data_IF_473553957613
#
_entry.id   IF_473553957613
#
_cell.length_a   1.000
_cell.length_b   1.000
_cell.length_c   1.000
_cell.angle_alpha   90.00
_cell.angle_beta   90.00
_cell.angle_gamma   90.00
#
_symmetry.space_group_name_H-M   'P 1'
#
loop_
_entity.id
_entity.type
_entity.pdbx_description
1 polymer ?
#
# COMPACT_ATOMS: atom_id res chain seq x y z
N UNK A 1 -19.89 1.24 -43.53
CA UNK A 1 -19.39 0.05 -43.14
C UNK A 1 -17.91 0.17 -41.69
N UNK A 2 -18.42 0.22 -40.91
CA UNK A 2 -17.10 0.67 -39.99
C UNK A 2 -16.23 -0.85 -39.49
N UNK A 3 -15.22 -0.78 -40.18
CA UNK A 3 -14.20 -1.59 -39.71
C UNK A 3 -14.12 -1.77 -38.36
N UNK A 4 -14.74 -2.91 -37.96
CA UNK A 4 -14.44 -3.30 -35.92
C UNK A 4 -12.63 -4.19 -36.95
N UNK A 5 -11.70 -2.96 -36.08
CA UNK A 5 -9.84 -3.08 -36.08
C UNK A 5 -10.19 -4.49 -35.05
N UNK A 6 -9.92 -5.46 -35.92
CA UNK A 6 -9.70 -6.86 -34.97
C UNK A 6 -8.52 -6.58 -34.03
N UNK A 7 -8.97 -6.62 -32.76
CA UNK A 7 -8.14 -6.10 -31.63
C UNK A 7 -6.96 -7.92 -31.87
N UNK A 8 -5.58 -7.64 -32.45
CA UNK A 8 -4.28 -8.97 -32.36
C UNK A 8 -4.28 -9.33 -30.91
N UNK A 9 -4.57 -10.64 -30.89
CA UNK A 9 -4.27 -11.27 -29.51
C UNK A 9 -2.69 -10.97 -29.69
N UNK A 10 -2.83 -10.48 -28.08
CA UNK A 10 -1.77 -10.39 -27.59
C UNK A 10 -0.39 -11.73 -27.56
N UNK A 11 0.62 -11.43 -28.15
CA UNK A 11 1.65 -13.10 -28.33
C UNK A 11 1.60 -13.45 -26.91
N UNK A 12 2.33 -14.52 -26.58
CA UNK A 12 2.47 -15.34 -25.46
C UNK A 12 3.98 -14.59 -24.65
N UNK A 13 4.22 -14.23 -23.86
CA UNK A 13 5.19 -14.34 -23.21
C UNK A 13 6.22 -15.27 -23.31
N UNK A 14 7.84 -15.13 -23.82
CA UNK A 14 8.22 -15.94 -24.13
C UNK A 14 9.42 -16.17 -22.72
N UNK A 15 10.29 -17.03 -22.59
CA UNK A 15 11.14 -17.55 -21.28
C UNK A 15 12.03 -15.92 -20.69
N UNK A 16 12.64 -15.84 -22.33
CA UNK A 16 13.58 -14.19 -22.40
C UNK A 16 12.71 -12.81 -21.76
N UNK A 17 11.74 -12.77 -22.65
CA UNK A 17 10.97 -11.94 -22.22
C UNK A 17 10.58 -11.47 -20.69
N UNK A 18 10.11 -12.73 -20.08
CA UNK A 18 9.77 -12.48 -18.57
C UNK A 18 10.99 -12.57 -17.58
N UNK A 19 12.19 -12.78 -18.29
CA UNK A 19 13.47 -12.67 -17.75
C UNK A 19 14.02 -11.28 -17.48
N UNK A 20 14.04 -10.32 -18.70
CA UNK A 20 14.28 -9.38 -18.59
C UNK A 20 13.17 -8.24 -18.34
N UNK A 21 11.68 -8.53 -18.19
CA UNK A 21 10.94 -7.67 -17.69
C UNK A 21 10.77 -8.22 -16.00
N UNK A 22 10.83 -9.50 -15.84
CA UNK A 22 11.13 -9.37 -14.30
C UNK A 22 12.58 -8.84 -13.62
N UNK A 23 13.60 -8.77 -14.24
CA UNK A 23 14.94 -8.20 -14.14
C UNK A 23 14.42 -7.10 -13.60
N UNK A 24 13.94 -6.01 -14.78
CA UNK A 24 13.34 -4.66 -15.05
C UNK A 24 12.60 -4.16 -13.71
N UNK A 25 11.39 -5.13 -13.47
CA UNK A 25 11.17 -4.90 -12.31
C UNK A 25 11.35 -4.90 -11.00
N UNK A 26 12.26 -5.87 -10.77
CA UNK A 26 13.46 -5.95 -9.90
C UNK A 26 14.20 -5.08 -9.59
N UNK A 27 14.72 -4.27 -10.23
CA UNK A 27 15.83 -3.14 -10.56
C UNK A 27 15.60 -2.01 -9.89
N UNK A 28 13.93 -2.30 -10.67
CA UNK A 28 13.27 -0.44 -10.55
C UNK A 28 11.95 -0.70 -9.06
N UNK A 29 11.71 -1.74 -8.53
CA UNK A 29 10.78 -1.83 -7.01
C UNK A 29 11.49 -2.54 -5.98
N UNK A 30 12.41 -3.14 -6.48
CA UNK A 30 12.91 -4.64 -5.68
C UNK A 30 11.87 -5.39 -5.30
N UNK A 31 10.58 -5.58 -6.32
CA UNK A 31 9.80 -7.03 -6.14
C UNK A 31 10.39 -7.74 -7.04
N UNK A 32 10.26 -9.22 -6.97
CA UNK A 32 10.41 -10.18 -7.42
C UNK A 32 9.71 -10.97 -7.89
N UNK A 33 9.98 -11.92 -9.22
CA UNK A 33 8.75 -12.84 -9.50
C UNK A 33 9.83 -14.39 -9.88
N UNK A 34 9.62 -15.14 -9.20
CA UNK A 34 9.96 -16.08 -9.04
C UNK A 34 9.67 -16.92 -10.24
N UNK A 35 10.06 -17.69 -11.36
CA UNK A 35 10.18 -18.29 -12.41
C UNK A 35 8.65 -19.06 -12.35
N UNK A 36 8.35 -19.90 -11.67
CA UNK A 36 7.23 -20.40 -11.68
C UNK A 36 5.87 -18.76 -11.42
N UNK A 37 5.92 -17.52 -11.48
CA UNK A 37 5.10 -17.10 -11.27
C UNK A 37 5.02 -16.28 -12.66
N UNK A 38 5.19 -16.65 -13.72
CA UNK A 38 5.74 -16.26 -15.23
C UNK A 38 4.03 -15.91 -15.73
N UNK A 39 3.23 -16.99 -15.53
CA UNK A 39 1.93 -16.64 -16.04
C UNK A 39 1.40 -15.79 -15.43
N UNK A 40 1.75 -15.15 -14.19
CA UNK A 40 0.73 -14.03 -13.29
C UNK A 40 1.51 -13.57 -13.66
N UNK A 41 2.78 -12.71 -13.66
CA UNK A 41 3.23 -11.38 -14.63
C UNK A 41 2.84 -10.98 -15.63
N UNK A 42 2.50 -12.38 -17.11
CA UNK A 42 2.10 -12.01 -18.24
C UNK A 42 0.93 -11.21 -17.88
N UNK A 43 -0.11 -12.71 -17.43
CA UNK A 43 -1.44 -11.87 -16.71
C UNK A 43 -1.88 -10.36 -16.65
N UNK A 44 -1.01 -9.90 -15.44
CA UNK A 44 -0.76 -8.64 -14.85
C UNK A 44 -0.52 -7.72 -16.01
N UNK A 45 0.41 -7.99 -17.06
CA UNK A 45 1.22 -7.21 -17.92
C UNK A 45 0.46 -7.15 -19.15
N UNK A 46 -0.79 -7.92 -19.34
CA UNK A 46 -1.34 -8.31 -20.36
C UNK A 46 -2.24 -6.90 -20.53
N UNK A 47 -3.34 -6.48 -19.64
CA UNK A 47 -3.47 -4.86 -19.10
C UNK A 47 -2.78 -4.06 -19.39
N UNK A 48 -1.39 -3.98 -19.50
CA UNK A 48 -0.63 -3.25 -19.68
C UNK A 48 -0.12 -2.62 -21.34
N UNK A 49 0.21 -3.91 -21.74
CA UNK A 49 -0.06 -3.77 -22.95
C UNK A 49 -0.80 -3.02 -24.13
N UNK A 50 -2.23 -3.55 -23.65
CA UNK A 50 -3.47 -2.74 -24.18
C UNK A 50 -3.47 -1.89 -23.91
N UNK A 51 -3.25 -0.95 -22.47
CA UNK A 51 -3.37 -0.07 -22.59
C UNK A 51 -2.64 0.99 -23.16
N UNK A 52 -1.73 0.70 -23.64
CA UNK A 52 -0.19 1.06 -24.41
C UNK A 52 -0.39 0.81 -25.81
N UNK A 53 -1.75 0.62 -26.30
CA UNK A 53 -2.00 -0.14 -27.64
C UNK A 53 -0.62 -0.89 -28.26
N UNK A 54 -0.13 -1.87 -27.54
CA UNK A 54 0.94 -2.75 -27.80
C UNK A 54 0.78 -4.59 -27.94
N UNK A 55 1.01 -4.89 -28.55
CA UNK A 55 0.38 -6.59 -29.03
C UNK A 55 1.68 -7.45 -28.47
N UNK A 56 3.05 -7.21 -27.74
CA UNK A 56 3.97 -7.70 -28.00
C UNK A 56 4.66 -7.16 -26.24
N UNK A 57 5.15 -7.82 -25.89
CA UNK A 57 5.89 -7.65 -24.23
C UNK A 57 7.37 -7.64 -24.34
N UNK A 58 7.94 -7.77 -25.52
CA UNK A 58 9.18 -7.61 -26.37
C UNK A 58 9.45 -5.45 -26.31
N UNK A 59 8.38 -5.19 -26.80
CA UNK A 59 7.89 -3.46 -27.02
C UNK A 59 7.98 -3.07 -25.87
N UNK A 60 6.97 -3.89 -25.33
CA UNK A 60 6.43 -3.16 -23.84
C UNK A 60 7.49 -2.89 -23.27
N UNK A 61 8.97 -3.87 -23.05
CA UNK A 61 9.98 -3.87 -22.00
C UNK A 61 10.78 -2.81 -22.62
N UNK A 62 10.64 -2.17 -24.14
CA UNK A 62 11.66 -1.51 -25.05
C UNK A 62 11.17 -0.26 -24.61
N UNK A 63 10.05 -0.07 -24.76
CA UNK A 63 9.32 1.63 -24.27
C UNK A 63 9.78 1.68 -22.98
N UNK A 64 9.53 0.50 -21.83
CA UNK A 64 9.89 0.79 -20.23
C UNK A 64 11.52 1.25 -20.02
N UNK A 65 12.11 1.02 -20.97
CA UNK A 65 13.94 0.83 -20.55
C UNK A 65 13.85 2.23 -21.40
N UNK A 66 13.33 2.71 -22.42
CA UNK A 66 14.05 3.61 -23.45
C UNK A 66 13.21 4.75 -23.58
N UNK A 67 11.81 4.75 -23.41
CA UNK A 67 10.92 5.85 -23.86
C UNK A 67 11.35 7.28 -22.50
N UNK A 68 12.06 7.98 -23.14
CA UNK A 68 12.06 9.25 -21.99
C UNK A 68 10.59 9.40 -21.24
N UNK A 69 9.44 9.51 -21.66
CA UNK A 69 8.54 9.06 -21.06
C UNK A 69 8.03 8.26 -20.40
N UNK A 70 8.53 7.20 -20.05
CA UNK A 70 7.65 6.45 -19.57
C UNK A 70 7.65 6.00 -18.12
N UNK A 71 8.30 6.99 -17.22
CA UNK A 71 7.96 7.51 -16.05
C UNK A 71 6.67 7.14 -15.63
N UNK A 72 5.62 7.39 -16.54
CA UNK A 72 4.18 7.91 -16.18
C UNK A 72 3.96 5.81 -16.15
N UNK A 73 3.86 5.31 -17.01
CA UNK A 73 3.82 3.95 -17.36
C UNK A 73 4.16 2.77 -16.14
N UNK A 74 5.72 3.00 -15.58
CA UNK A 74 6.67 2.90 -14.74
C UNK A 74 5.62 2.76 -13.18
N UNK A 75 4.70 3.81 -13.13
CA UNK A 75 3.68 3.96 -12.29
C UNK A 75 2.46 2.93 -12.53
N UNK A 76 1.79 2.69 -13.44
CA UNK A 76 0.76 1.68 -13.70
C UNK A 76 1.76 0.59 -13.56
N UNK A 77 2.88 0.52 -14.36
CA UNK A 77 3.58 -1.31 -13.87
C UNK A 77 3.70 -1.39 -12.87
N UNK A 78 4.20 -0.92 -12.21
CA UNK A 78 3.86 -0.82 -10.20
C UNK A 78 2.49 -1.42 -9.50
N UNK A 79 1.46 -0.64 -9.85
CA UNK A 79 0.13 -0.88 -10.03
C UNK A 79 -0.16 -2.06 -10.29
N UNK A 80 -0.43 -2.02 -11.45
CA UNK A 80 -0.06 -3.62 -11.69
C UNK A 80 0.43 -5.12 -11.15
N UNK A 81 1.50 -4.91 -10.86
CA UNK A 81 2.93 -5.70 -10.66
C UNK A 81 2.58 -6.03 -8.71
N UNK A 82 2.01 -4.86 -8.20
CA UNK A 82 1.55 -5.40 -6.67
C UNK A 82 0.44 -5.94 -6.46
N UNK A 83 0.84 -6.65 -5.05
CA UNK A 83 -0.81 -7.28 -4.58
C UNK A 83 -1.19 -6.69 -3.10
N UNK A 84 -2.08 -6.06 -3.41
CA UNK A 84 -2.87 -4.99 -2.28
C UNK A 84 -3.74 -5.96 -1.50
N UNK A 85 -3.29 -7.13 -1.00
CA UNK A 85 -4.57 -7.85 -0.18
C UNK A 85 -3.95 -7.08 1.18
N UNK A 86 -5.30 -6.70 1.69
CA UNK A 86 -5.41 -6.26 3.33
C UNK A 86 -6.32 -6.09 4.13
N UNK A 87 -6.73 -5.84 4.84
CA UNK A 87 -7.85 -5.83 5.93
C UNK A 87 -7.29 -5.23 7.32
N UNK A 88 -8.41 -4.36 7.84
CA UNK A 88 -8.59 -3.59 9.47
C UNK A 88 -8.61 -4.85 9.85
N UNK A 89 -7.21 -4.60 11.42
CA UNK A 89 -7.07 -5.33 12.14
C UNK A 89 -6.46 -6.79 11.97
N UNK A 90 -6.13 -6.67 10.54
CA UNK A 90 -5.39 -8.11 9.98
C UNK A 90 -4.46 -8.74 10.79
N UNK A 91 -4.31 -9.81 11.19
CA UNK A 91 -3.55 -10.70 11.94
C UNK A 91 -3.08 -10.16 13.51
N UNK A 92 -5.21 -10.56 13.99
CA UNK A 92 -5.24 -10.05 15.83
C UNK A 92 -3.71 -9.73 16.87
N UNK A 93 -3.15 -11.73 16.93
CA UNK A 93 -2.51 -11.18 17.89
C UNK A 93 -1.65 -10.11 17.65
N UNK A 94 -0.96 -9.93 16.35
CA UNK A 94 -0.03 -8.15 16.29
C UNK A 94 -0.67 -7.15 16.46
N UNK A 95 -1.56 -7.06 16.52
CA UNK A 95 -2.71 -5.77 16.60
C UNK A 95 -2.93 -5.41 18.33
N UNK A 96 -3.03 -6.79 18.58
CA UNK A 96 -2.88 -6.84 19.98
C UNK A 96 -1.45 -6.35 21.16
N UNK A 97 -0.74 -6.93 20.32
CA UNK A 97 0.82 -6.90 21.14
C UNK A 97 1.00 -5.39 20.67
N UNK A 98 0.76 -4.68 19.66
CA UNK A 98 0.66 -3.31 19.55
C UNK A 98 -0.23 -2.58 20.48
N UNK A 99 -0.94 -2.94 20.78
CA UNK A 99 -2.45 -2.35 21.92
C UNK A 99 -2.09 -2.82 23.17
N UNK A 100 -1.31 -3.95 23.36
CA UNK A 100 -1.25 -3.90 25.18
C UNK A 100 0.13 -3.84 25.59
N UNK A 101 1.00 -3.54 24.47
CA UNK A 101 1.92 -4.05 25.09
C UNK A 101 3.27 -2.56 24.27
N UNK A 102 3.52 -2.66 23.13
CA UNK A 102 4.48 -1.83 22.20
C UNK A 102 3.79 -0.56 22.73
N UNK A 103 2.97 0.17 22.13
CA UNK A 103 1.92 1.57 22.30
C UNK A 103 2.14 2.16 23.63
N UNK A 104 1.09 1.20 24.96
CA UNK A 104 1.58 1.46 25.94
C UNK A 104 3.34 2.22 26.99
N UNK A 105 4.17 1.07 26.16
CA UNK A 105 5.29 0.91 26.68
C UNK A 105 5.84 2.40 26.26
N UNK A 106 5.82 2.80 25.11
CA UNK A 106 6.28 4.03 23.85
C UNK A 106 5.19 5.59 24.52
N UNK A 107 4.39 5.24 24.94
CA UNK A 107 3.56 6.16 25.73
C UNK A 107 4.01 7.13 27.26
N UNK A 108 4.29 5.82 28.05
CA UNK A 108 4.95 5.98 29.00
C UNK A 108 5.96 6.35 29.61
N UNK A 109 6.56 6.09 28.54
CA UNK A 109 8.10 7.00 28.77
C UNK A 109 8.69 8.09 27.82
N UNK A 110 7.68 8.05 26.46
CA UNK A 110 7.45 9.63 26.79
C UNK A 110 6.92 10.31 27.67
N UNK A 111 5.91 10.33 27.84
CA UNK A 111 4.92 10.87 29.00
C UNK A 111 6.17 11.66 30.31
N UNK A 112 6.77 10.13 30.63
CA UNK A 112 7.67 10.75 31.94
C UNK A 112 9.06 11.98 31.46
N UNK A 113 9.40 11.59 30.13
CA UNK A 113 9.95 12.38 29.57
C UNK A 113 9.75 13.75 29.03
N UNK A 114 8.24 14.54 29.37
CA UNK A 114 7.76 15.22 28.77
C UNK A 114 7.66 15.37 27.26
N UNK A 115 7.35 14.36 26.77
CA UNK A 115 7.50 14.46 25.03
C UNK A 115 6.30 14.01 24.63
N UNK A 116 5.18 14.47 23.97
CA UNK A 116 4.07 14.27 23.88
C UNK A 116 3.86 13.73 22.38
N UNK A 117 5.19 13.77 21.45
CA UNK A 117 5.15 13.18 20.16
C UNK A 117 4.79 12.14 20.08
N UNK A 118 4.08 11.07 18.91
CA UNK A 118 3.78 9.92 18.62
C UNK A 118 4.26 9.82 17.04
N UNK A 119 5.27 8.82 16.59
CA UNK A 119 5.47 9.18 15.56
C UNK A 119 5.58 7.60 14.79
N UNK A 120 4.49 7.21 14.16
CA UNK A 120 4.28 5.98 13.84
C UNK A 120 4.41 5.83 12.27
N UNK A 121 4.99 4.71 11.76
CA UNK A 121 5.34 4.81 9.98
C UNK A 121 4.34 2.74 9.42
N UNK A 122 3.15 2.92 8.76
CA UNK A 122 2.62 1.68 7.84
C UNK A 122 3.51 1.75 6.18
N UNK A 123 4.34 0.90 6.63
CA UNK A 123 5.43 0.98 5.57
C UNK A 123 4.82 -0.24 4.61
N UNK A 124 4.38 -0.18 3.15
CA UNK A 124 3.38 -0.92 2.31
C UNK A 124 2.17 -0.77 3.13
N UNK A 125 1.54 0.32 2.97
CA UNK A 125 0.59 0.65 3.31
C UNK A 125 -0.97 0.24 2.49
N UNK A 126 -0.68 -0.61 1.70
CA UNK A 126 -1.77 -0.66 0.43
C UNK A 126 -2.88 0.31 0.52
N UNK A 127 -4.47 -0.19 0.63
CA UNK A 127 -5.41 0.85 0.28
C UNK A 127 -6.00 1.27 1.91
N UNK A 128 -4.86 1.26 2.71
CA UNK A 128 -5.03 2.40 4.18
C UNK A 128 -5.29 1.59 5.25
N UNK A 129 -5.83 -0.11 4.99
CA UNK A 129 -6.41 -0.35 5.95
C UNK A 129 -5.74 -0.70 7.37
N UNK A 130 -4.80 -0.59 7.33
CA UNK A 130 -3.05 -0.56 8.23
C UNK A 130 -3.11 0.55 9.48
N UNK A 131 -3.12 1.44 9.18
CA UNK A 131 -2.61 2.89 9.12
C UNK A 131 -3.98 3.59 9.76
N UNK A 132 -5.21 3.26 9.53
CA UNK A 132 -6.06 3.44 9.97
C UNK A 132 -6.72 2.64 10.90
N UNK A 133 -6.04 1.39 11.00
CA UNK A 133 -6.53 0.69 12.47
C UNK A 133 -5.01 1.11 13.27
N UNK A 134 -4.20 1.68 12.84
CA UNK A 134 -3.29 1.92 13.78
C UNK A 134 -3.71 3.44 14.41
N UNK A 135 -4.19 4.07 13.83
CA UNK A 135 -4.91 5.21 14.09
C UNK A 135 -5.98 4.82 15.01
N UNK A 136 -6.87 3.99 14.93
CA UNK A 136 -8.57 3.37 16.02
C UNK A 136 -7.16 3.22 17.12
N UNK A 137 -6.68 2.58 17.24
CA UNK A 137 -5.48 1.93 18.41
C UNK A 137 -5.04 2.81 18.99
N UNK A 138 -4.06 4.08 18.75
CA UNK A 138 -3.75 4.81 19.25
C UNK A 138 -5.18 5.83 19.73
N UNK A 139 -6.33 5.92 19.36
CA UNK A 139 -7.53 7.10 19.80
C UNK A 139 -8.28 6.12 20.84
N UNK A 140 -8.45 4.76 20.55
CA UNK A 140 -8.92 4.08 21.65
C UNK A 140 -7.69 4.13 22.94
N UNK A 141 -6.55 4.08 23.14
CA UNK A 141 -5.43 4.38 23.92
C UNK A 141 -5.46 5.69 24.55
N UNK A 142 -5.41 6.18 23.95
CA UNK A 142 -5.32 7.99 24.75
C UNK A 142 -6.59 8.76 24.70
N UNK A 143 -7.86 8.05 24.09
CA UNK A 143 -9.33 8.85 24.33
C UNK A 143 -9.47 10.01 24.52
N UNK A 144 -10.05 11.17 25.67
CA UNK A 144 -9.82 12.40 26.01
C UNK A 144 -8.67 13.11 25.87
N UNK A 145 -7.56 12.14 25.84
CA UNK A 145 -6.10 12.99 26.39
C UNK A 145 -5.73 12.94 24.56
N UNK A 146 -6.19 12.81 23.41
CA UNK A 146 -5.58 12.59 22.27
C UNK A 146 -5.18 13.76 21.66
N UNK A 147 -5.98 15.03 22.34
CA UNK A 147 -5.68 16.15 21.92
C UNK A 147 -4.55 16.95 22.62
N UNK A 148 -4.08 16.26 23.64
CA UNK A 148 -2.55 16.97 24.35
C UNK A 148 -1.60 15.87 23.63
N UNK A 149 -1.51 15.19 22.74
CA UNK A 149 -0.31 14.29 21.57
C UNK A 149 -0.16 14.92 20.21
N UNK A 150 0.71 15.20 19.75
CA UNK A 150 1.08 15.47 18.51
C UNK A 150 1.73 13.76 17.85
N UNK A 151 0.35 13.41 17.37
CA UNK A 151 0.04 11.91 16.92
C UNK A 151 0.14 11.97 14.98
N UNK A 152 1.32 11.79 14.48
CA UNK A 152 1.82 11.28 13.22
C UNK A 152 1.69 9.87 13.15
N UNK A 153 0.78 9.25 11.37
CA UNK A 153 1.06 8.05 11.19
C UNK A 153 1.26 8.06 9.79
N UNK A 154 3.01 7.86 9.49
CA UNK A 154 3.11 8.47 8.17
C UNK A 154 2.30 6.57 7.57
N UNK A 155 2.36 7.14 6.16
CA UNK A 155 1.73 5.54 5.40
C UNK A 155 2.12 5.41 3.85
N UNK A 156 3.00 4.87 3.53
CA UNK A 156 3.51 4.58 2.05
C UNK A 156 3.67 3.70 2.23
N UNK A 157 3.42 3.49 0.17
CA UNK A 157 3.31 2.70 -0.58
C UNK A 157 4.06 2.90 -2.02
N UNK A 158 4.14 1.82 -3.01
CA UNK A 158 4.99 1.81 -4.07
C UNK A 158 3.75 2.10 -5.19
N UNK A 159 2.48 1.53 -4.76
CA UNK A 159 0.97 1.47 -5.69
C UNK A 159 0.49 3.26 -5.30
N UNK A 160 0.43 3.98 -6.41
CA UNK A 160 -0.70 5.06 -6.35
C UNK A 160 -1.94 4.68 -6.48
N UNK A 161 -2.27 3.82 -7.13
CA UNK A 161 -3.82 3.08 -6.98
C UNK A 161 -4.30 2.72 -5.77
N UNK A 162 -3.73 2.33 -4.85
CA UNK A 162 -3.84 1.61 -3.70
C UNK A 162 -3.77 3.15 -2.66
N UNK A 163 -3.11 3.84 -3.00
CA UNK A 163 -2.82 4.76 -2.42
C UNK A 163 -3.91 6.35 -2.27
N UNK A 164 -4.44 5.78 -3.45
CA UNK A 164 -5.72 6.88 -4.01
C UNK A 164 -7.39 6.02 -3.57
N UNK A 165 -7.13 4.90 -3.14
CA UNK A 165 -8.03 4.00 -2.44
C UNK A 165 -7.99 4.42 -1.22
N UNK A 166 -7.12 4.34 -0.55
CA UNK A 166 -6.66 4.91 1.21
C UNK A 166 -7.03 6.42 1.51
N UNK A 167 -6.45 7.18 0.76
CA UNK A 167 -7.22 9.02 0.45
C UNK A 167 -8.40 8.95 0.32
N UNK A 168 -9.25 7.75 -0.49
CA UNK A 168 -10.80 7.96 -0.09
C UNK A 168 -10.67 7.39 0.95
N UNK A 169 -10.52 6.39 1.90
CA UNK A 169 -10.85 6.13 2.93
C UNK A 169 -12.12 5.40 2.73
N UNK A 170 -12.68 4.61 1.91
CA UNK A 170 -13.95 4.16 1.76
C UNK A 170 -13.82 3.06 1.66
N UNK A 171 -14.62 1.87 2.57
CA UNK A 171 -14.36 0.28 2.60
C UNK A 171 -15.42 -0.20 2.09
N UNK A 172 -15.98 -1.66 1.87
CA UNK A 172 -16.54 -2.41 1.91
C UNK A 172 -16.66 -3.22 3.34
N UNK A 173 -18.00 -4.07 3.28
CA UNK A 173 -17.80 -4.93 4.61
C UNK A 173 -16.98 -6.02 4.78
N UNK A 174 -16.37 -6.57 3.56
CA UNK A 174 -15.44 -7.61 3.30
C UNK A 174 -13.91 -7.43 4.19
N UNK A 175 -13.65 -5.84 3.41
CA UNK A 175 -12.28 -5.29 4.38
C UNK A 175 -12.24 -5.29 5.52
N UNK A 176 -13.77 -4.93 6.42
CA UNK A 176 -14.21 -4.38 7.73
C UNK A 176 -14.31 -5.50 8.89
N UNK A 177 -14.35 -6.89 7.92
CA UNK A 177 -14.98 -8.38 8.31
C UNK A 177 -14.02 -8.62 10.20
N UNK A 178 -13.21 -8.17 10.22
CA UNK A 178 -12.32 -8.54 11.36
C UNK A 178 -12.67 -7.19 12.42
N UNK A 179 -13.59 -6.01 11.98
CA UNK A 179 -13.53 -5.34 12.90
C UNK A 179 -14.69 -5.07 14.14
N UNK A 180 -14.17 -5.03 15.52
CA UNK A 180 -15.45 -5.27 15.76
C UNK A 180 -16.77 -4.59 16.02
N UNK A 181 -17.67 -5.00 16.16
CA UNK A 181 -18.94 -4.01 16.20
C UNK A 181 -19.15 -2.48 16.93
N UNK A 182 -18.35 -2.77 18.12
CA UNK A 182 -18.30 -1.20 18.79
C UNK A 182 -17.13 -0.73 18.14
N UNK A 183 -16.30 -0.90 17.71
CA UNK A 183 -15.43 -0.25 16.82
C UNK A 183 -15.89 0.55 15.67
N UNK A 184 -16.57 -0.90 14.91
CA UNK A 184 -17.17 -0.17 13.58
C UNK A 184 -18.00 0.56 13.50
N UNK A 185 -18.76 0.63 14.92
CA UNK A 185 -19.66 1.81 15.23
C UNK A 185 -18.87 3.34 15.90
N UNK A 186 -18.14 3.36 16.24
CA UNK A 186 -17.57 4.06 16.59
C UNK A 186 -16.81 5.08 15.64
N UNK A 187 -15.79 4.50 14.87
CA UNK A 187 -14.87 4.97 14.04
C UNK A 187 -15.10 4.60 12.43
N UNK A 188 -16.19 4.62 12.10
CA UNK A 188 -16.88 4.58 10.69
C UNK A 188 -18.45 5.22 10.39
N UNK A 189 -18.33 5.33 9.42
CA UNK A 189 -19.21 5.90 8.76
C UNK A 189 -20.28 5.20 7.79
N UNK A 190 -21.77 4.74 7.99
CA UNK A 190 -22.28 4.05 7.20
C UNK A 190 -22.50 4.55 5.91
N UNK A 191 -22.22 4.11 4.51
CA UNK A 191 -22.79 4.86 3.38
C UNK A 191 -23.41 4.20 2.34
N UNK A 192 -24.25 3.25 2.54
CA UNK A 192 -24.86 2.55 1.41
C UNK A 192 -24.08 0.89 1.97
N UNK A 193 -23.79 0.29 0.77
CA UNK A 193 -23.05 -0.78 1.04
C UNK A 193 -21.30 -1.02 1.64
N UNK A 194 -21.38 0.36 1.85
CA UNK A 194 -19.46 1.04 2.15
C UNK A 194 -19.57 1.70 3.61
N UNK A 195 -18.53 2.29 3.79
CA UNK A 195 -18.19 2.60 5.17
C UNK A 195 -16.95 3.40 4.91
N UNK A 196 -16.81 4.78 5.55
CA UNK A 196 -16.23 5.78 5.49
C UNK A 196 -15.64 6.07 6.73
N UNK A 197 -14.00 6.18 7.01
CA UNK A 197 -13.48 6.05 8.23
C UNK A 197 -13.80 7.48 8.75
N UNK A 198 -13.61 8.05 9.96
CA UNK A 198 -13.94 9.53 10.28
C UNK A 198 -12.65 10.47 10.08
N UNK A 199 -13.47 11.14 10.46
CA UNK A 199 -12.51 12.41 9.92
C UNK A 199 -11.31 12.43 11.25
N UNK A 200 -11.73 12.03 12.49
CA UNK A 200 -10.47 11.97 13.65
C UNK A 200 -9.38 11.23 13.14
N UNK A 201 -9.92 9.92 12.63
CA UNK A 201 -8.79 8.99 12.53
C UNK A 201 -7.88 9.57 11.30
N UNK A 202 -8.56 10.02 10.19
CA UNK A 202 -8.28 10.19 8.52
C UNK A 202 -7.14 11.26 8.88
N UNK A 203 -6.94 12.32 9.90
CA UNK A 203 -6.11 13.45 10.13
C UNK A 203 -5.10 13.04 10.84
N UNK A 204 -4.66 12.06 11.65
CA UNK A 204 -3.70 11.42 11.91
C UNK A 204 -2.99 10.48 10.78
N UNK A 205 -3.41 10.31 9.59
CA UNK A 205 -2.75 9.19 8.78
C UNK A 205 -1.89 10.39 7.43
N UNK A 206 -1.08 10.48 7.26
CA UNK A 206 0.18 11.25 6.35
C UNK A 206 0.17 10.37 4.80
N UNK A 207 -0.84 10.25 3.95
CA UNK A 207 -0.49 9.15 3.09
C UNK A 207 0.59 9.72 1.96
N UNK A 208 1.85 8.73 1.31
CA UNK A 208 2.62 9.57 0.79
C UNK A 208 3.13 7.80 -0.22
N UNK A 209 4.09 8.57 -1.76
CA UNK A 209 4.17 7.33 -2.49
C UNK A 209 5.52 7.39 -1.91
N UNK A 210 6.45 6.10 -1.54
CA UNK A 210 7.31 5.73 -1.36
C UNK A 210 7.85 4.28 -2.01
N UNK A 211 8.76 4.38 -2.76
CA UNK A 211 9.45 2.96 -3.64
C UNK A 211 10.43 2.84 -2.55
N UNK A 212 10.87 1.23 -2.24
CA UNK A 212 11.35 1.27 -1.04
C UNK A 212 12.94 0.88 -1.96
N UNK A 213 12.97 1.11 -3.02
CA UNK A 213 14.07 0.41 -4.06
C UNK A 213 14.90 2.17 -3.95
N UNK A 214 14.00 3.21 -4.02
CA UNK A 214 14.76 4.71 -3.66
C UNK A 214 15.47 4.83 -2.06
N UNK A 215 16.52 4.35 -2.44
CA UNK A 215 17.54 4.23 -0.88
C UNK A 215 17.39 6.22 -0.52
N UNK A 216 17.53 6.80 -1.20
CA UNK A 216 17.89 8.01 -0.83
C UNK A 216 16.62 8.87 -0.11
N UNK A 217 15.16 8.45 -0.86
CA UNK A 217 13.97 8.51 -0.29
C UNK A 217 13.77 7.93 1.49
N UNK A 218 14.22 6.88 1.41
CA UNK A 218 14.14 5.79 2.00
C UNK A 218 15.35 5.91 3.80
N UNK A 219 16.02 6.83 3.24
CA UNK A 219 17.08 7.32 4.26
C UNK A 219 16.55 8.32 4.86
N UNK A 220 15.78 9.45 4.20
CA UNK A 220 15.01 10.37 5.24
C UNK A 220 13.86 10.04 6.32
N UNK A 221 13.08 8.69 5.74
CA UNK A 221 12.45 8.34 6.65
C UNK A 221 12.41 7.52 8.30
N UNK A 222 12.86 8.64 9.00
CA UNK A 222 13.69 8.19 10.16
C UNK A 222 12.96 9.28 11.45
N UNK A 223 13.32 8.69 12.76
CA UNK A 223 12.50 9.39 13.93
C UNK A 223 11.47 8.31 14.17
N UNK A 224 10.91 7.27 13.72
CA UNK A 224 9.39 6.55 14.03
C UNK A 224 9.53 6.14 14.99
N UNK A 225 8.82 5.87 16.50
CA UNK A 225 8.55 5.41 17.50
C UNK A 225 8.26 3.74 17.40
N UNK A 226 7.14 3.51 16.10
CA UNK A 226 6.99 2.18 16.13
C UNK A 226 7.11 2.23 14.30
N UNK A 227 7.67 0.92 13.67
CA UNK A 227 7.42 1.22 12.12
C UNK A 227 6.61 -0.21 11.90
N UNK A 228 5.07 -0.58 11.56
CA UNK A 228 4.94 -1.65 10.67
C UNK A 228 5.23 -2.01 9.33
N UNK A 229 5.99 -2.74 9.03
CA UNK A 229 6.49 -3.30 7.46
C UNK A 229 5.57 -4.98 7.51
N UNK A 230 4.50 -5.39 7.12
CA UNK A 230 4.20 -6.46 7.53
C UNK A 230 3.42 -6.64 6.08
N UNK A 231 4.01 -8.22 5.80
CA UNK A 231 3.73 -9.21 4.45
C UNK A 231 4.31 -8.10 2.87
N UNK A 232 5.07 -7.26 3.32
CA UNK A 232 5.97 -6.35 2.00
C UNK A 232 7.38 -7.17 2.14
N UNK A 233 7.88 -7.67 2.79
CA UNK A 233 9.52 -7.98 2.41
C UNK A 233 9.52 -9.75 2.27
N UNK A 234 7.90 -10.14 1.97
CA UNK A 234 7.93 -11.58 1.01
C UNK A 234 8.01 -10.92 -0.52
N UNK A 235 7.61 -9.95 -0.92
CA UNK A 235 8.23 -9.69 -2.42
C UNK A 235 9.65 -9.10 -2.99
N UNK A 236 10.57 -8.88 -1.92
CA UNK A 236 11.70 -8.75 -2.06
C UNK A 236 12.74 -9.70 -1.85
#
# INVERSE_FOLDING_TARGET
MTELTASAAASMMTDETFRLLRDFIYENSGIYFSDTKKQQLENRLMLRLRANNLSDFDKYYYMLKYDPQAGKELRCLFDSVTTNETSFFRSPPQIQAFQEKALPEILNRKNEAGNKTLRLWSAGCSTGDEPYTMGIVVHEILRDKISDWDVKIYASDISEKALRSARSAVYNEYTLRSVPAEIKKKYFIPNGSQYTVKDDIRMLVELQYLNFNDSKRVRIMKGFDIIFCRNVLIYF
#
